data_IF_139229972190
#
_entry.id   IF_139229972190
#
_cell.length_a   1.000
_cell.length_b   1.000
_cell.length_c   1.000
_cell.angle_alpha   90.00
_cell.angle_beta   90.00
_cell.angle_gamma   90.00
#
_symmetry.space_group_name_H-M   'P 1'
#
loop_
_entity.id
_entity.type
_entity.pdbx_description
1 polymer ?
#
# COMPACT_ATOMS: atom_id res chain seq x y z
N UNK A 1 -12.78 7.57 9.37
CA UNK A 1 -12.15 6.43 8.34
C UNK A 1 -11.50 7.59 7.79
N UNK A 2 -10.24 5.88 6.97
CA UNK A 2 -8.96 6.42 6.35
C UNK A 2 -9.36 6.63 4.72
N UNK A 3 -8.92 7.40 4.32
CA UNK A 3 -9.94 7.93 2.93
C UNK A 3 -8.58 7.10 1.96
N UNK A 4 -8.40 7.03 0.21
CA UNK A 4 -7.30 7.11 -0.22
C UNK A 4 -6.62 8.68 -0.29
N UNK A 5 -7.37 9.40 -0.27
CA UNK A 5 -6.28 11.08 -0.43
C UNK A 5 -5.75 11.13 0.60
N UNK A 6 -5.92 10.42 1.97
CA UNK A 6 -5.02 10.38 3.06
C UNK A 6 -4.01 9.45 2.82
N UNK A 7 -4.24 8.36 2.41
CA UNK A 7 -2.87 7.12 1.61
C UNK A 7 -2.18 7.85 0.44
N UNK A 8 -2.75 9.02 -0.23
CA UNK A 8 -2.24 9.46 -1.02
C UNK A 8 -0.98 10.27 -0.89
N UNK A 9 -1.88 11.10 0.21
CA UNK A 9 -0.67 12.61 1.03
C UNK A 9 0.16 11.74 1.97
N UNK A 10 0.29 10.30 2.22
CA UNK A 10 1.12 10.19 3.43
C UNK A 10 2.22 9.44 2.29
N UNK A 11 1.84 9.50 1.17
CA UNK A 11 2.94 8.74 0.28
C UNK A 11 4.06 9.60 0.15
N UNK A 12 5.44 8.39 -0.23
CA UNK A 12 6.50 9.52 -0.70
C UNK A 12 7.47 8.19 -1.11
N UNK A 13 8.66 8.71 -2.55
CA UNK A 13 8.95 8.45 -3.41
C UNK A 13 9.32 6.65 -2.83
N UNK A 14 9.01 5.80 -3.96
CA UNK A 14 9.29 4.13 -3.36
C UNK A 14 10.90 4.48 -3.94
N UNK A 15 11.63 3.65 -2.32
CA UNK A 15 13.02 3.68 -2.69
C UNK A 15 13.83 2.98 -3.44
N UNK A 16 13.04 1.91 -3.78
CA UNK A 16 13.62 0.91 -4.54
C UNK A 16 12.72 1.38 -6.07
N UNK A 17 12.09 1.81 -6.36
CA UNK A 17 11.37 2.36 -7.79
C UNK A 17 12.89 2.64 -8.58
N UNK A 18 13.47 2.37 -9.29
CA UNK A 18 14.22 2.55 -10.49
C UNK A 18 13.50 3.17 -11.50
N UNK A 19 14.40 4.27 -12.26
CA UNK A 19 13.80 5.41 -13.31
C UNK A 19 14.50 4.61 -14.50
N UNK A 20 13.71 3.67 -15.66
CA UNK A 20 14.36 2.75 -16.52
C UNK A 20 14.82 3.34 -17.45
N UNK A 21 14.02 4.74 -17.84
CA UNK A 21 13.88 6.17 -18.61
C UNK A 21 13.71 7.05 -18.65
N UNK A 22 14.40 8.24 -19.20
CA UNK A 22 13.97 9.91 -19.04
C UNK A 22 13.04 10.23 -19.63
N UNK A 23 12.17 9.06 -20.18
CA UNK A 23 10.39 8.94 -20.53
C UNK A 23 9.30 8.76 -19.15
N UNK A 24 10.30 8.17 -18.82
CA UNK A 24 9.35 7.15 -17.52
C UNK A 24 9.92 7.68 -15.94
N UNK A 25 9.78 9.25 -16.14
CA UNK A 25 10.05 10.15 -14.60
C UNK A 25 9.12 9.59 -13.73
N UNK A 26 8.42 9.00 -13.49
CA UNK A 26 7.65 8.45 -12.64
C UNK A 26 8.16 7.52 -11.79
N UNK A 27 9.14 7.89 -11.05
CA UNK A 27 9.67 6.84 -9.57
C UNK A 27 8.26 6.45 -9.04
N UNK A 28 7.98 5.72 -8.80
CA UNK A 28 6.80 4.71 -7.73
C UNK A 28 6.27 5.39 -6.82
N UNK A 29 5.54 5.33 -6.25
CA UNK A 29 5.05 6.16 -4.80
C UNK A 29 4.75 4.79 -3.76
N UNK A 30 5.12 5.20 -2.61
CA UNK A 30 4.77 4.39 -1.37
C UNK A 30 3.99 5.16 -0.60
N UNK A 31 3.09 4.22 0.00
CA UNK A 31 2.36 4.69 1.53
C UNK A 31 2.55 3.58 2.26
N UNK A 32 3.12 4.07 3.55
CA UNK A 32 3.21 3.08 4.75
C UNK A 32 2.92 3.51 6.21
N UNK A 33 1.77 2.72 6.61
CA UNK A 33 0.67 3.25 7.58
C UNK A 33 0.37 1.74 8.26
N UNK A 34 0.09 1.90 9.64
CA UNK A 34 -0.50 0.25 10.73
C UNK A 34 -1.15 1.63 11.45
N UNK A 35 -0.89 0.41 12.42
CA UNK A 35 -1.21 0.22 14.01
C UNK A 35 0.60 -0.38 14.87
N UNK A 36 0.03 -0.82 16.00
CA UNK A 36 1.12 -1.28 16.54
C UNK A 36 1.45 -2.89 16.03
N UNK A 37 0.19 -3.50 15.84
CA UNK A 37 0.63 -4.50 15.15
C UNK A 37 0.62 -4.88 13.81
N UNK A 38 -0.17 -4.29 13.00
CA UNK A 38 -0.13 -4.04 11.09
C UNK A 38 0.49 -2.86 10.75
N UNK A 39 1.37 -3.94 9.40
CA UNK A 39 1.84 -2.64 8.54
C UNK A 39 1.12 -2.63 7.13
N UNK A 40 0.20 -1.41 6.99
CA UNK A 40 0.02 -1.68 5.19
C UNK A 40 1.24 -0.94 4.62
N UNK A 41 1.61 -1.81 2.96
CA UNK A 41 2.43 -1.14 2.65
C UNK A 41 1.63 -0.98 1.13
N UNK A 42 1.08 0.66 0.83
CA UNK A 42 0.61 0.60 -0.66
C UNK A 42 1.76 1.52 -1.47
N UNK A 43 2.08 0.63 -2.58
CA UNK A 43 2.83 1.01 -3.70
C UNK A 43 1.89 1.52 -5.35
N UNK A 44 2.22 2.37 -6.16
CA UNK A 44 2.36 2.20 -7.60
C UNK A 44 2.84 3.05 -8.21
N UNK A 45 2.58 3.18 -9.41
CA UNK A 45 3.03 4.06 -10.73
C UNK A 45 4.85 4.07 -11.01
N UNK A 46 5.04 2.94 -10.52
CA UNK A 46 6.43 3.14 -10.92
C UNK A 46 6.66 1.81 -11.68
N UNK A 47 7.67 1.55 -12.65
CA UNK A 47 7.87 0.52 -13.62
C UNK A 47 8.13 -0.71 -12.34
N UNK A 48 7.71 -1.61 -12.95
CA UNK A 48 7.73 -3.06 -11.95
C UNK A 48 6.00 -3.48 -10.70
N UNK A 49 5.93 -2.04 -10.51
CA UNK A 49 4.60 -1.85 -9.35
C UNK A 49 3.21 -2.21 -10.03
N UNK A 50 2.50 -3.03 -9.56
CA UNK A 50 1.11 -3.75 -9.82
C UNK A 50 -0.14 -2.26 -9.45
N UNK A 51 0.29 -1.38 -10.07
CA UNK A 51 -0.57 -0.05 -10.09
C UNK A 51 -0.12 0.95 -10.54
N UNK A 52 -1.19 2.02 -10.83
CA UNK A 52 -0.73 3.28 -11.19
C UNK A 52 -0.39 4.58 -10.07
N UNK A 53 -0.96 3.98 -8.76
CA UNK A 53 -1.12 5.14 -7.18
C UNK A 53 -2.16 5.95 -7.24
N UNK A 54 -2.96 6.28 -8.76
CA UNK A 54 -4.17 6.88 -8.70
C UNK A 54 -5.44 6.23 -8.79
N UNK A 55 -5.53 5.34 -9.50
CA UNK A 55 -7.20 4.55 -9.35
C UNK A 55 -6.90 2.96 -8.87
N UNK A 56 -5.72 2.46 -8.96
CA UNK A 56 -5.04 1.34 -8.67
C UNK A 56 -3.97 0.88 -8.01
N UNK A 57 -4.29 0.07 -7.28
CA UNK A 57 -2.85 -0.07 -5.82
C UNK A 57 -1.99 -1.26 -5.86
N UNK A 58 -0.98 -1.31 -5.36
CA UNK A 58 -0.76 -2.61 -5.28
C UNK A 58 -0.20 -2.47 -3.42
N UNK A 59 -1.08 -3.73 -3.09
CA UNK A 59 -1.24 -3.82 -1.71
C UNK A 59 -0.34 -4.92 -1.01
N UNK A 60 0.08 -4.56 0.00
CA UNK A 60 0.90 -5.86 0.99
C UNK A 60 0.73 -5.30 2.40
N UNK A 61 0.28 -6.47 3.35
CA UNK A 61 -0.01 -6.06 4.54
C UNK A 61 1.79 -7.11 5.38
N UNK A 62 1.39 -6.61 5.87
CA UNK A 62 2.69 -7.25 7.33
C UNK A 62 2.29 -7.22 8.71
N UNK A 63 2.82 -8.06 9.51
CA UNK A 63 2.64 -8.23 10.76
C UNK A 63 4.34 -7.48 10.94
N UNK A 64 3.69 -6.88 12.14
CA UNK A 64 5.41 -6.12 12.46
C UNK A 64 6.08 -6.79 13.62
N UNK A 65 5.52 -7.85 14.46
CA UNK A 65 6.53 -8.22 15.22
C UNK A 65 7.24 -9.57 14.53
N UNK A 66 6.89 -10.11 13.08
CA UNK A 66 7.70 -11.05 12.97
C UNK A 66 7.94 -10.64 11.23
N UNK A 67 7.55 -9.17 11.25
CA UNK A 67 7.76 -8.94 9.74
C UNK A 67 7.29 -9.85 8.84
N UNK A 68 6.30 -11.04 9.04
CA UNK A 68 5.84 -11.75 7.64
C UNK A 68 4.51 -10.98 7.29
N UNK A 69 4.57 -11.76 5.92
CA UNK A 69 2.93 -11.49 4.99
C UNK A 69 2.03 -11.78 5.80
N UNK A 70 0.97 -11.03 5.79
CA UNK A 70 -0.48 -11.25 6.71
C UNK A 70 -1.37 -10.56 5.69
N UNK A 71 -1.01 -10.83 4.69
CA UNK A 71 -1.89 -10.63 3.13
C UNK A 71 -3.20 -11.30 2.90
N UNK A 72 -3.31 -12.28 2.58
CA UNK A 72 -3.84 -13.09 3.13
C UNK A 72 -4.84 -14.08 4.05
N UNK A 73 -4.40 -13.46 5.41
CA UNK A 73 -4.64 -13.54 6.29
C UNK A 73 -6.49 -12.52 6.19
N UNK A 74 -5.94 -11.38 6.17
CA UNK A 74 -7.04 -10.00 6.20
C UNK A 74 -7.64 -9.97 5.14
N UNK A 75 -6.94 -10.55 3.56
CA UNK A 75 -7.74 -10.98 2.16
C UNK A 75 -7.58 -11.67 1.68
N UNK A 76 -8.66 -12.97 1.87
CA UNK A 76 -8.47 -14.44 1.93
C UNK A 76 -8.78 -15.01 0.12
N UNK A 77 -8.80 -13.71 -0.60
CA UNK A 77 -8.90 -13.85 -2.22
C UNK A 77 -7.41 -13.77 -2.83
N UNK A 78 -7.01 -13.02 -2.06
CA UNK A 78 -5.54 -12.97 -2.51
C UNK A 78 -4.73 -14.37 -2.80
N UNK A 79 -4.39 -14.19 -4.05
CA UNK A 79 -3.41 -15.70 -4.66
C UNK A 79 -2.04 -15.45 -4.58
N UNK A 80 -1.81 -14.49 -3.67
CA UNK A 80 -0.18 -13.99 -3.68
C UNK A 80 0.40 -12.88 -2.52
N UNK A 81 1.49 -12.66 -1.70
CA UNK A 81 1.34 -11.79 -0.49
C UNK A 81 1.26 -10.47 -0.51
N UNK A 82 1.07 -10.04 -2.31
CA UNK A 82 0.82 -8.87 -2.38
C UNK A 82 -0.72 -9.10 -3.59
N UNK A 83 -1.30 -7.99 -3.44
CA UNK A 83 -2.87 -7.67 -4.29
C UNK A 83 -2.25 -7.03 -5.35
N UNK A 84 -2.02 -7.17 -6.51
CA UNK A 84 -1.75 -5.99 -7.68
C UNK A 84 -3.76 -5.60 -7.94
N UNK A 85 -3.30 -4.57 -8.87
CA UNK A 85 -4.36 -3.56 -9.50
C UNK A 85 -5.91 -3.41 -8.03
N UNK A 86 -5.39 -3.08 -7.12
CA UNK A 86 -7.17 -2.91 -6.50
C UNK A 86 -7.03 -1.72 -6.49
N UNK A 87 -8.67 -1.29 -6.71
CA UNK A 87 -9.12 -0.27 -6.68
C UNK A 87 -8.85 0.16 -5.56
N UNK A 88 -9.14 1.65 -5.64
CA UNK A 88 -9.07 2.91 -4.32
C UNK A 88 -10.10 2.66 -3.33
N UNK A 89 -11.55 2.45 -3.92
CA UNK A 89 -12.92 1.90 -2.89
C UNK A 89 -12.13 0.25 -2.49
N UNK A 90 -11.78 -0.51 -2.65
CA UNK A 90 -11.17 -1.63 -2.33
C UNK A 90 -10.28 -1.25 -1.47
N UNK A 91 -9.09 -0.67 -1.74
CA UNK A 91 -8.07 -0.42 -1.02
C UNK A 91 -8.82 0.10 0.87
N UNK A 92 -9.64 1.45 0.37
CA UNK A 92 -10.23 2.01 1.26
C UNK A 92 -11.30 0.80 2.23
N UNK A 93 -11.91 0.26 1.78
CA UNK A 93 -12.66 -1.05 2.46
C UNK A 93 -11.93 -1.85 3.58
N UNK A 94 -10.09 -2.45 2.62
CA UNK A 94 -9.54 -3.24 3.39
C UNK A 94 -8.90 -2.62 4.40
N UNK A 95 -8.70 -1.37 4.37
CA UNK A 95 -7.87 -0.55 5.36
C UNK A 95 -8.26 -0.18 6.20
N UNK A 96 -9.71 0.01 6.48
CA UNK A 96 -10.39 -0.14 7.48
C UNK A 96 -11.20 -0.62 8.26
N UNK A 97 -11.20 -2.30 7.19
CA UNK A 97 -11.55 -3.34 7.84
C UNK A 97 -10.21 -3.46 9.03
N UNK A 98 -8.87 -3.32 8.59
CA UNK A 98 -7.89 -3.79 9.28
C UNK A 98 -7.85 -2.56 10.58
N UNK A 99 -7.78 -1.07 10.25
CA UNK A 99 -6.90 -0.16 11.23
C UNK A 99 -8.10 0.64 11.24
N UNK A 100 -8.53 1.02 12.63
CA UNK A 100 -9.55 1.93 13.37
C UNK A 100 -8.37 3.63 12.82
N UNK A 101 -9.09 4.72 12.76
CA UNK A 101 -8.14 6.20 12.60
C UNK A 101 -7.90 6.39 13.93
N UNK A 102 -8.32 6.16 14.79
CA UNK A 102 -7.95 6.63 16.28
C UNK A 102 -6.43 5.39 16.80
N UNK A 103 -6.05 4.16 16.52
CA UNK A 103 -5.12 3.55 16.19
C UNK A 103 -3.93 3.43 15.00
N UNK A 104 -4.49 4.54 14.44
CA UNK A 104 -3.41 5.18 13.00
C UNK A 104 -1.94 5.34 13.40
N UNK A 105 -0.88 4.65 12.53
CA UNK A 105 0.46 5.10 12.73
C UNK A 105 1.19 5.61 11.79
N UNK A 106 1.80 6.80 10.98
CA UNK A 106 1.82 6.89 9.63
C UNK A 106 3.16 7.33 10.01
N UNK A 107 3.80 6.26 8.39
CA UNK A 107 5.40 5.90 8.62
C UNK A 107 6.21 7.13 7.63
N UNK A 108 7.07 7.82 8.63
CA UNK A 108 7.50 8.81 7.64
C UNK A 108 8.89 8.78 7.16
#
# INVERSE_FOLDING_TARGET
MITIQDIIKWSKPHPLAKVISLKDRKGGRMSRFGNKEIEFSIVGGGTGLYGDFEKTFEVAIFDRESNNFVTRFFYPEATDDVIGWMSADKVEELVNSVIKREDLSVER
#
